data_IF_721144316578
#
_entry.id   IF_721144316578
#
_cell.length_a   1.000
_cell.length_b   1.000
_cell.length_c   1.000
_cell.angle_alpha   90.00
_cell.angle_beta   90.00
_cell.angle_gamma   90.00
#
_symmetry.space_group_name_H-M   'P 1'
#
loop_
_entity.id
_entity.type
_entity.pdbx_description
1 polymer ?
#
# COMPACT_ATOMS: atom_id res chain seq x y z
N UNK A 1 -0.57 9.19 33.15
CA UNK A 1 -1.03 7.73 32.44
C UNK A 1 -2.05 8.51 31.06
N UNK A 2 -1.64 8.79 30.18
CA UNK A 2 -2.83 9.17 29.50
C UNK A 2 -3.23 7.38 28.32
N UNK A 3 -4.12 7.50 28.66
CA UNK A 3 -4.85 6.80 27.55
C UNK A 3 -4.65 6.89 26.37
N UNK A 4 -3.88 6.00 25.80
CA UNK A 4 -3.90 5.98 24.32
C UNK A 4 -5.74 5.85 23.44
N UNK A 5 -6.19 6.92 23.74
CA UNK A 5 -7.75 6.84 23.15
C UNK A 5 -7.29 6.80 21.75
N UNK A 6 -8.35 5.43 21.60
CA UNK A 6 -8.19 4.44 19.84
C UNK A 6 -8.24 5.70 19.06
N UNK A 7 -7.30 5.95 18.11
CA UNK A 7 -7.03 6.14 16.84
C UNK A 7 -8.02 5.40 16.08
N UNK A 8 -8.98 5.91 15.09
CA UNK A 8 -9.28 4.83 14.28
C UNK A 8 -8.06 4.10 13.65
N UNK A 9 -8.83 3.00 13.36
CA UNK A 9 -7.84 1.44 13.00
C UNK A 9 -7.72 2.47 12.15
N UNK A 10 -6.00 2.41 10.98
CA UNK A 10 -5.94 2.57 10.03
C UNK A 10 -5.87 1.04 9.52
N UNK A 11 -6.82 1.04 8.46
CA UNK A 11 -6.57 -0.17 7.73
C UNK A 11 -5.94 -0.40 6.64
N UNK A 12 -4.86 -1.00 6.50
CA UNK A 12 -3.35 -1.19 5.85
C UNK A 12 -3.61 -2.88 5.38
N UNK A 13 -3.42 -2.97 4.31
CA UNK A 13 -2.65 -3.96 3.13
C UNK A 13 -1.49 -4.40 2.51
N UNK A 14 -0.91 -5.12 2.43
CA UNK A 14 0.30 -5.19 1.72
C UNK A 14 0.28 -6.45 1.13
N UNK A 15 1.41 -6.11 0.20
CA UNK A 15 1.87 -7.37 -1.03
C UNK A 15 3.03 -7.19 -1.16
N UNK A 16 4.11 -8.16 -0.72
CA UNK A 16 5.22 -8.78 -1.32
C UNK A 16 5.39 -9.53 -2.94
N UNK A 17 6.39 -8.29 -3.26
CA UNK A 17 6.68 -8.86 -4.41
C UNK A 17 8.11 -9.42 -4.86
N UNK A 18 8.99 -9.43 -6.37
CA UNK A 18 10.48 -9.01 -6.19
C UNK A 18 10.86 -7.98 -6.21
N UNK A 19 10.09 -7.19 -6.57
CA UNK A 19 11.09 -5.60 -6.36
C UNK A 19 11.12 -4.51 -5.02
N UNK A 20 9.81 -5.02 -4.16
CA UNK A 20 9.36 -4.22 -2.94
C UNK A 20 8.02 -4.78 -2.24
N UNK A 21 8.03 -4.43 -1.51
CA UNK A 21 6.62 -4.32 -0.66
C UNK A 21 5.91 -3.57 -0.71
N UNK A 22 4.45 -3.68 -1.43
CA UNK A 22 3.09 -2.53 -1.55
C UNK A 22 2.89 -2.50 -0.34
N UNK A 23 2.20 -1.19 -0.25
CA UNK A 23 1.40 -1.17 0.96
C UNK A 23 0.10 -0.07 0.12
N UNK A 24 -1.12 -0.41 1.14
CA UNK A 24 -2.18 0.56 0.51
C UNK A 24 -2.66 1.16 1.98
N UNK A 25 -2.84 2.08 2.63
CA UNK A 25 -3.94 2.35 3.83
C UNK A 25 -4.80 3.04 3.66
N UNK A 26 -6.03 2.98 4.17
CA UNK A 26 -7.18 3.88 4.40
C UNK A 26 -7.09 4.41 5.75
N UNK A 27 -7.17 6.06 5.74
CA UNK A 27 -7.05 6.76 6.13
C UNK A 27 -8.71 7.28 6.71
N UNK A 28 -8.96 6.55 7.55
CA UNK A 28 -10.86 7.46 8.04
C UNK A 28 -10.88 8.19 8.25
N UNK A 29 -9.96 9.52 8.43
CA UNK A 29 -10.52 11.07 9.16
C UNK A 29 -10.18 11.26 7.41
N UNK A 30 -9.99 11.14 6.40
CA UNK A 30 -10.32 12.07 5.26
C UNK A 30 -10.25 11.00 3.98
N UNK A 31 -11.29 9.44 4.30
CA UNK A 31 -11.58 8.72 3.44
C UNK A 31 -10.58 8.68 1.89
N UNK A 32 -9.42 8.40 2.43
CA UNK A 32 -8.50 8.04 1.26
C UNK A 32 -7.47 7.37 1.58
N UNK A 33 -6.93 6.78 -0.03
CA UNK A 33 -5.87 5.74 0.02
C UNK A 33 -4.48 6.19 0.00
N UNK A 34 -3.78 6.02 0.45
CA UNK A 34 -2.65 5.89 0.86
C UNK A 34 -1.66 4.91 0.24
N UNK A 35 -0.85 4.83 -1.49
CA UNK A 35 0.10 3.54 -1.77
C UNK A 35 1.02 4.10 -1.35
N UNK A 36 2.10 3.12 -0.92
CA UNK A 36 3.41 3.14 -1.18
C UNK A 36 4.07 2.00 -1.55
N UNK A 37 5.32 2.20 -1.48
CA UNK A 37 6.41 0.52 -2.06
C UNK A 37 7.77 0.90 -0.66
N UNK A 38 7.45 -0.33 -0.35
CA UNK A 38 8.56 -0.05 1.09
C UNK A 38 8.71 1.40 1.96
N UNK A 39 9.92 2.22 1.87
CA UNK A 39 9.52 3.18 2.63
C UNK A 39 9.05 4.31 2.34
N UNK A 40 8.77 4.10 0.60
CA UNK A 40 8.56 5.12 0.05
C UNK A 40 7.12 5.63 -0.67
N UNK A 41 6.24 6.82 -0.40
CA UNK A 41 5.11 6.75 -0.67
C UNK A 41 5.22 7.21 -2.23
N UNK A 42 3.93 7.04 -2.90
CA UNK A 42 3.84 6.85 -4.27
C UNK A 42 2.35 7.93 -4.77
N UNK A 43 1.12 7.47 -4.04
CA UNK A 43 0.37 8.73 -4.17
C UNK A 43 -0.79 8.21 -3.11
N UNK A 44 -1.95 9.12 -3.58
CA UNK A 44 -2.82 9.18 -2.65
C UNK A 44 -4.16 9.51 -3.35
N UNK A 45 -5.47 8.11 -3.08
CA UNK A 45 -6.20 8.16 -3.69
C UNK A 45 -7.45 8.22 -3.49
N UNK A 46 -8.52 8.06 -4.34
CA UNK A 46 -10.20 8.82 -3.49
C UNK A 46 -10.65 7.19 -3.12
N UNK A 47 -10.07 6.16 -3.95
CA UNK A 47 -10.88 4.69 -3.94
C UNK A 47 -9.74 4.14 -4.24
N UNK A 48 -9.68 2.74 -3.58
CA UNK A 48 -8.77 2.10 -3.36
C UNK A 48 -8.28 1.07 -4.72
N UNK A 49 -9.43 1.10 -5.40
CA UNK A 49 -9.19 0.58 -6.60
C UNK A 49 -8.14 1.08 -7.56
N UNK A 50 -8.31 2.39 -7.39
CA UNK A 50 -7.37 3.75 -8.13
C UNK A 50 -5.99 3.28 -7.80
N UNK A 51 -5.45 3.29 -6.53
CA UNK A 51 -4.54 2.77 -6.21
C UNK A 51 -3.99 1.01 -7.20
N UNK A 52 -4.66 0.22 -6.66
CA UNK A 52 -4.30 -1.09 -7.26
C UNK A 52 -4.45 -1.28 -8.93
N UNK A 53 -5.33 -0.02 -9.61
CA UNK A 53 -5.18 0.00 -11.03
C UNK A 53 -3.73 0.57 -11.47
N UNK A 54 -2.83 1.27 -10.80
CA UNK A 54 -1.69 2.41 -11.12
C UNK A 54 -0.84 1.27 -10.85
N UNK A 55 -0.40 0.35 -9.95
CA UNK A 55 0.30 -0.61 -9.42
C UNK A 55 0.19 -1.83 -10.71
N UNK A 56 -0.69 -2.19 -11.13
CA UNK A 56 -1.13 -2.96 -12.54
C UNK A 56 -0.88 -2.72 -13.65
N UNK A 57 -1.33 -1.46 -13.92
CA UNK A 57 -1.24 -0.61 -15.02
C UNK A 57 0.59 -0.29 -15.16
N UNK A 58 1.33 -0.16 -14.00
CA UNK A 58 2.92 0.22 -13.57
C UNK A 58 2.95 1.72 -13.94
N UNK A 59 2.27 2.41 -13.50
CA UNK A 59 1.95 4.26 -13.24
C UNK A 59 2.22 4.47 -12.28
N UNK A 60 2.45 3.80 -10.82
CA UNK A 60 2.85 4.14 -9.61
C UNK A 60 3.98 5.31 -9.42
N UNK A 61 4.66 5.63 -10.26
CA UNK A 61 6.14 6.63 -10.17
C UNK A 61 7.30 5.93 -9.71
N UNK A 62 7.37 4.99 -9.58
CA UNK A 62 7.57 3.90 -9.34
C UNK A 62 8.81 3.29 -10.30
N UNK A 63 10.23 3.74 -10.68
CA UNK A 63 10.84 3.12 -12.21
C UNK A 63 10.76 2.16 -11.93
N UNK A 64 11.08 1.20 -11.20
CA UNK A 64 11.98 0.16 -10.92
C UNK A 64 10.30 -1.23 -11.05
N UNK A 65 9.30 -0.60 -10.34
CA UNK A 65 8.29 -1.50 -11.02
C UNK A 65 7.82 -1.02 -12.24
N UNK A 66 7.79 0.05 -12.49
CA UNK A 66 6.95 1.00 -13.77
C UNK A 66 7.52 0.34 -14.96
N UNK A 67 9.05 -0.18 -14.70
CA UNK A 67 9.34 -0.78 -16.29
C UNK A 67 9.99 -1.98 -16.14
N UNK A 68 9.24 -2.52 -14.70
CA UNK A 68 9.46 -4.30 -14.77
C UNK A 68 8.69 -5.28 -15.66
N UNK A 69 9.21 -6.24 -16.58
CA UNK A 69 8.26 -6.87 -17.85
C UNK A 69 7.28 -7.70 -17.09
N UNK A 70 7.28 -8.08 -16.25
CA UNK A 70 6.25 -9.61 -15.74
C UNK A 70 6.57 -9.52 -14.29
N UNK A 71 5.65 -8.05 -13.84
CA UNK A 71 5.17 -8.20 -12.50
C UNK A 71 3.50 -8.85 -12.47
N UNK A 72 3.61 -9.63 -11.61
CA UNK A 72 1.90 -9.67 -11.39
C UNK A 72 1.29 -9.59 -9.94
N UNK A 73 0.49 -8.69 -9.96
CA UNK A 73 -0.43 -8.51 -8.67
C UNK A 73 -1.70 -8.83 -8.82
N UNK A 74 -2.29 -9.09 -7.41
CA UNK A 74 -4.12 -9.06 -7.63
C UNK A 74 -4.70 -8.27 -7.45
N UNK A 75 -5.69 -8.28 -8.16
CA UNK A 75 -6.71 -7.06 -8.83
C UNK A 75 -7.75 -6.83 -7.27
N UNK A 76 -7.83 -7.63 -6.54
CA UNK A 76 -8.46 -7.42 -5.15
C UNK A 76 -7.61 -7.15 -3.92
N UNK A 77 -7.74 -6.05 -3.59
CA UNK A 77 -6.86 -5.32 -2.66
C UNK A 77 -6.75 -7.06 -0.80
N UNK A 78 -8.28 -7.63 -1.18
CA UNK A 78 -8.98 -8.60 -0.07
C UNK A 78 -8.22 -9.90 -0.06
N UNK A 79 -7.40 -10.10 -1.47
CA UNK A 79 -6.15 -10.90 -1.77
C UNK A 79 -4.86 -10.51 -1.19
N UNK A 80 -4.48 -9.54 -0.75
CA UNK A 80 -3.30 -9.12 0.50
C UNK A 80 -3.42 -9.13 1.43
N UNK A 81 -2.16 -9.13 2.01
CA UNK A 81 -2.26 -9.37 3.82
C UNK A 81 -2.44 -8.40 4.26
N UNK A 82 -3.33 -8.24 5.03
CA UNK A 82 -4.37 -6.88 6.16
C UNK A 82 -2.94 -6.77 7.41
N UNK A 83 -2.72 -5.89 8.00
CA UNK A 83 -2.16 -5.04 8.90
C UNK A 83 -0.66 -4.47 8.48
N UNK A 84 0.00 -4.41 8.85
CA UNK A 84 1.79 -3.81 8.74
C UNK A 84 2.61 -5.00 8.63
N UNK A 85 3.31 -4.91 7.31
CA UNK A 85 4.17 -5.82 7.32
C UNK A 85 5.21 -6.17 8.46
N UNK A 86 5.39 -7.12 8.82
CA UNK A 86 6.32 -7.78 9.90
C UNK A 86 7.51 -7.51 9.81
N UNK A 87 8.05 -6.68 8.62
CA UNK A 87 9.62 -6.26 8.25
C UNK A 87 9.92 -4.76 8.10
N UNK A 88 8.96 -3.95 8.64
CA UNK A 88 9.17 -2.62 8.52
C UNK A 88 10.37 -1.85 9.45
N UNK A 89 10.27 -2.66 10.73
CA UNK A 89 11.04 -2.26 11.89
C UNK A 89 12.69 -2.88 11.81
N UNK A 90 13.22 -3.44 10.94
CA UNK A 90 14.57 -3.94 10.17
C UNK A 90 15.63 -3.22 9.49
N UNK A 91 15.13 -1.91 9.35
CA UNK A 91 16.57 -1.17 8.15
C UNK A 91 16.63 0.31 8.59
#
# INVERSE_FOLDING_TARGET
MARIDSLGEEIMWHHKTKLGTFWIVESEENHQYYLGMDSDSLGCYKRIEDAIKDIREQSTGQLKWDEARSSVVPEDVHEWAEGEPENWDKF
#
